data_IF_310016950436
#
_entry.id   IF_310016950436
#
_cell.length_a   1.000
_cell.length_b   1.000
_cell.length_c   1.000
_cell.angle_alpha   90.00
_cell.angle_beta   90.00
_cell.angle_gamma   90.00
#
_symmetry.space_group_name_H-M   'P 1'
#
loop_
_entity.id
_entity.type
_entity.pdbx_description
1 polymer ?
#
# COMPACT_ATOMS: atom_id res chain seq x y z
N UNK A 1 54.21 6.86 6.67
CA UNK A 1 52.35 6.90 6.62
C UNK A 1 52.06 7.15 8.14
N UNK A 2 51.72 8.50 8.22
CA UNK A 2 51.19 8.64 9.67
C UNK A 2 49.80 8.17 10.16
N UNK A 3 50.33 7.63 11.40
CA UNK A 3 48.60 7.18 12.04
C UNK A 3 47.21 8.16 11.95
N UNK A 4 47.99 9.46 12.22
CA UNK A 4 46.76 10.39 11.79
C UNK A 4 45.96 10.68 10.53
N UNK A 5 46.71 10.16 9.43
CA UNK A 5 46.05 10.57 7.93
C UNK A 5 45.20 9.27 7.82
N UNK A 6 44.85 8.14 8.58
CA UNK A 6 43.88 6.98 8.73
C UNK A 6 42.81 7.32 8.60
N UNK A 7 42.71 8.13 9.90
CA UNK A 7 41.75 8.59 11.24
C UNK A 7 40.07 9.14 10.06
N UNK A 8 40.62 9.89 9.39
CA UNK A 8 39.16 10.74 8.58
C UNK A 8 38.76 9.38 7.48
N UNK A 9 39.47 9.30 6.77
CA UNK A 9 38.68 7.85 6.27
C UNK A 9 38.07 7.01 6.43
N UNK A 10 38.81 6.47 7.95
CA UNK A 10 37.62 5.24 8.75
C UNK A 10 36.46 5.94 9.70
N UNK A 11 36.82 7.17 9.98
CA UNK A 11 35.30 7.87 10.50
C UNK A 11 34.43 8.23 9.47
N UNK A 12 34.92 8.63 7.96
CA UNK A 12 33.95 8.70 6.91
C UNK A 12 33.37 7.34 6.91
N UNK A 13 34.39 6.62 6.49
CA UNK A 13 33.72 5.10 6.12
C UNK A 13 32.82 4.16 7.04
N UNK A 14 32.73 4.41 8.56
CA UNK A 14 32.11 4.14 9.52
C UNK A 14 30.44 5.03 9.25
N UNK A 15 30.47 6.14 9.06
CA UNK A 15 29.54 7.35 8.76
C UNK A 15 28.42 6.44 7.43
N UNK A 16 29.85 6.19 6.82
CA UNK A 16 29.06 5.83 5.08
C UNK A 16 28.10 4.34 5.34
N UNK A 17 28.56 3.30 6.40
CA UNK A 17 28.73 2.36 6.21
C UNK A 17 26.49 2.14 7.78
N UNK A 18 26.99 3.25 8.13
CA UNK A 18 25.82 3.12 9.10
C UNK A 18 24.59 4.32 8.08
N UNK A 19 24.59 5.27 7.19
CA UNK A 19 24.02 5.68 6.37
C UNK A 19 23.37 4.64 5.35
N UNK A 20 24.15 3.41 4.88
CA UNK A 20 23.83 2.89 3.86
C UNK A 20 23.29 1.72 4.75
N UNK A 21 23.05 1.14 6.10
CA UNK A 21 21.93 0.52 6.31
C UNK A 21 20.43 0.98 6.13
N UNK A 22 20.13 2.14 6.15
CA UNK A 22 19.04 2.93 5.96
C UNK A 22 18.48 2.36 4.62
N UNK A 23 19.54 2.68 3.64
CA UNK A 23 19.50 2.16 2.24
C UNK A 23 18.80 1.46 2.18
N UNK A 24 19.62 0.32 2.45
CA UNK A 24 19.28 -1.07 1.91
C UNK A 24 18.39 -1.92 2.99
N UNK A 25 18.01 -0.96 4.00
CA UNK A 25 16.52 -1.93 4.61
C UNK A 25 15.37 -1.45 3.53
N UNK A 26 15.56 -0.27 2.66
CA UNK A 26 14.58 0.01 1.96
C UNK A 26 14.55 -0.53 0.86
N UNK A 27 16.01 -0.93 -0.16
CA UNK A 27 16.44 -1.62 -1.09
C UNK A 27 15.88 -3.22 -0.92
N UNK A 28 16.10 -3.43 0.23
CA UNK A 28 16.04 -5.22 0.29
C UNK A 28 14.47 -5.66 0.75
N UNK A 29 13.25 -4.09 0.99
CA UNK A 29 11.96 -4.03 1.55
C UNK A 29 10.94 -5.43 0.83
N UNK A 30 10.68 -6.15 1.58
CA UNK A 30 10.24 -7.35 0.74
C UNK A 30 8.48 -6.28 -0.54
N UNK A 31 8.92 -6.63 -1.86
CA UNK A 31 8.08 -6.09 -2.89
C UNK A 31 6.29 -6.56 -2.92
N UNK A 32 5.69 -5.40 -2.61
CA UNK A 32 4.22 -5.74 -2.76
C UNK A 32 4.17 -6.97 -3.89
N UNK A 33 3.13 -7.54 -3.26
CA UNK A 33 2.50 -8.56 -4.53
C UNK A 33 1.42 -8.23 -5.86
N UNK A 34 2.25 -7.93 -6.53
CA UNK A 34 1.08 -7.58 -7.69
C UNK A 34 0.65 -8.69 -8.29
N UNK A 35 0.41 -9.83 -7.92
CA UNK A 35 0.12 -10.98 -8.59
C UNK A 35 -1.79 -10.29 -9.10
N UNK A 36 -1.81 -11.10 -10.07
CA UNK A 36 -3.14 -10.99 -10.66
C UNK A 36 -2.91 -10.99 -12.18
N UNK A 37 -4.03 -11.04 -12.83
CA UNK A 37 -4.35 -10.97 -14.54
C UNK A 37 -3.52 -9.74 -15.11
N UNK A 38 -2.63 -9.85 -15.76
CA UNK A 38 -2.47 -8.84 -16.85
C UNK A 38 -2.99 -9.07 -18.21
N UNK A 39 -2.86 -7.33 -18.57
CA UNK A 39 -3.15 -7.38 -20.29
C UNK A 39 -2.72 -8.49 -21.52
N UNK A 40 -3.79 -9.04 -21.94
CA UNK A 40 -4.75 -8.89 -22.31
C UNK A 40 -6.18 -10.09 -21.94
N UNK A 41 -5.75 -10.35 -20.84
CA UNK A 41 -6.77 -10.99 -20.52
C UNK A 41 -7.51 -10.58 -19.06
N UNK A 42 -7.14 -8.91 -18.93
CA UNK A 42 -8.01 -7.87 -18.09
C UNK A 42 -9.09 -7.56 -19.02
N UNK A 43 -9.98 -7.55 -17.70
CA UNK A 43 -11.54 -7.22 -18.65
C UNK A 43 -12.27 -6.52 -17.39
N UNK A 44 -12.70 -5.38 -18.28
CA UNK A 44 -13.55 -4.23 -17.33
C UNK A 44 -14.89 -4.30 -18.22
N UNK A 45 -15.41 -5.62 -18.05
CA UNK A 45 -16.75 -6.04 -18.70
C UNK A 45 -17.72 -6.55 -17.62
N UNK A 46 -16.93 -6.84 -16.17
CA UNK A 46 -17.24 -7.73 -15.28
C UNK A 46 -18.18 -6.98 -14.36
N UNK A 47 -18.89 -7.10 -13.60
CA UNK A 47 -18.88 -6.12 -11.75
C UNK A 47 -17.91 -6.27 -11.20
N UNK A 48 -17.94 -4.79 -10.37
CA UNK A 48 -16.84 -5.08 -9.34
C UNK A 48 -17.77 -5.33 -7.77
N UNK A 49 -17.25 -6.21 -7.22
CA UNK A 49 -17.81 -6.80 -6.08
C UNK A 49 -17.24 -6.96 -4.98
N UNK A 50 -17.82 -6.29 -3.47
CA UNK A 50 -17.37 -6.51 -2.52
C UNK A 50 -18.45 -7.28 -1.60
N UNK A 51 -17.63 -8.46 -1.04
CA UNK A 51 -18.41 -9.46 -0.66
C UNK A 51 -17.85 -9.49 0.90
N UNK A 52 -18.39 -9.50 2.19
CA UNK A 52 -18.38 -8.64 3.49
C UNK A 52 -16.91 -8.25 3.87
N UNK A 53 -17.04 -7.01 2.81
CA UNK A 53 -15.26 -6.82 3.15
C UNK A 53 -15.60 -5.80 4.84
N UNK A 54 -14.18 -6.29 5.41
CA UNK A 54 -13.86 -5.53 6.35
C UNK A 54 -12.36 -4.87 6.22
N UNK A 55 -12.48 -3.94 7.18
CA UNK A 55 -11.34 -2.84 6.87
C UNK A 55 -10.87 -1.90 7.84
N UNK A 56 -9.58 -1.36 8.18
CA UNK A 56 -9.40 -0.71 9.05
C UNK A 56 -7.76 -0.18 8.65
N UNK A 57 -7.07 1.34 8.87
CA UNK A 57 -6.14 1.45 8.14
C UNK A 57 -5.09 0.84 9.53
N UNK A 58 -3.85 0.63 8.71
CA UNK A 58 -2.98 -0.06 10.26
C UNK A 58 -2.30 0.59 11.02
N UNK A 59 -2.74 2.36 11.13
CA UNK A 59 -2.48 3.60 11.53
C UNK A 59 -3.77 3.39 12.69
N UNK A 60 -4.37 3.17 12.44
CA UNK A 60 -5.27 2.69 13.06
C UNK A 60 -6.46 1.26 13.26
N UNK A 61 -5.88 0.57 13.09
CA UNK A 61 -5.98 -0.73 13.50
C UNK A 61 -7.55 -0.92 14.72
N UNK A 62 -7.66 -0.21 15.38
CA UNK A 62 -9.15 -0.06 16.39
C UNK A 62 -10.32 0.36 15.81
N UNK A 63 -10.22 1.25 14.71
CA UNK A 63 -11.19 1.86 14.31
C UNK A 63 -11.49 0.94 12.74
N UNK A 64 -12.62 0.39 12.71
CA UNK A 64 -13.10 -0.41 11.55
C UNK A 64 -13.77 0.85 10.88
N UNK A 65 -13.37 1.25 9.40
CA UNK A 65 -13.77 1.83 8.35
C UNK A 65 -14.79 1.28 7.44
N UNK A 66 -14.25 0.01 7.26
CA UNK A 66 -15.52 -0.96 6.38
C UNK A 66 -15.64 -2.27 7.41
N UNK A 67 -16.99 -1.90 7.86
CA UNK A 67 -17.24 -3.73 8.38
C UNK A 67 -18.75 -4.12 8.24
N UNK A 68 -18.33 -5.36 7.75
CA UNK A 68 -18.90 -6.24 6.60
C UNK A 68 -19.63 -5.77 4.96
N UNK A 69 -19.29 -4.91 4.63
CA UNK A 69 -19.46 -4.12 3.10
C UNK A 69 -19.79 -5.42 2.82
N UNK A 70 -21.32 -5.00 1.84
CA UNK A 70 -21.53 -5.91 0.70
C UNK A 70 -21.95 -5.03 -0.22
N UNK A 71 -21.30 -4.83 -1.13
CA UNK A 71 -21.93 -3.91 -2.53
C UNK A 71 -21.34 -4.36 -3.68
N UNK A 72 -22.10 -4.12 -4.82
CA UNK A 72 -21.65 -4.50 -6.04
C UNK A 72 -21.83 -3.28 -6.86
N UNK A 73 -20.96 -2.96 -7.58
CA UNK A 73 -20.38 -1.69 -9.27
C UNK A 73 -21.15 -3.04 -10.38
N UNK A 74 -22.41 -2.24 -11.36
CA UNK A 74 -22.56 -3.12 -12.25
C UNK A 74 -21.50 -3.16 -13.44
N UNK A 75 -21.10 -3.48 -14.06
CA UNK A 75 -20.65 -3.33 -15.58
C UNK A 75 -21.18 -2.51 -16.53
N UNK A 76 -20.36 -1.41 -17.11
CA UNK A 76 -21.04 -0.22 -17.91
C UNK A 76 -21.53 0.49 -17.39
N UNK A 77 -22.41 0.82 -15.70
CA UNK A 77 -22.42 1.51 -15.06
C UNK A 77 -21.90 2.54 -14.20
N UNK A 78 -22.95 3.67 -14.24
CA UNK A 78 -22.24 4.79 -13.49
C UNK A 78 -22.96 4.67 -11.97
N UNK A 79 -22.17 4.48 -10.67
CA UNK A 79 -22.59 4.13 -9.81
C UNK A 79 -22.20 5.32 -8.48
N UNK A 80 -23.12 6.26 -8.44
CA UNK A 80 -22.76 6.77 -7.35
C UNK A 80 -22.16 6.50 -5.42
N UNK A 81 -21.18 7.09 -5.08
CA UNK A 81 -21.20 6.70 -3.60
C UNK A 81 -21.42 8.06 -3.04
N UNK A 82 -22.56 7.95 -2.30
CA UNK A 82 -23.17 9.14 -1.27
C UNK A 82 -22.39 8.12 0.33
N UNK A 83 -22.53 9.67 1.35
CA UNK A 83 -22.53 9.43 2.65
C UNK A 83 -21.70 10.81 3.61
N UNK A 84 -21.56 10.74 4.52
CA UNK A 84 -21.11 11.80 5.34
C UNK A 84 -19.48 11.56 5.32
N UNK A 85 -18.96 12.78 6.24
CA UNK A 85 -17.31 12.35 5.54
C UNK A 85 -16.94 11.94 7.19
N UNK A 86 -15.43 10.65 6.42
CA UNK A 86 -15.56 9.91 7.12
C UNK A 86 -15.95 8.32 6.92
N UNK A 87 -17.09 8.37 6.60
CA UNK A 87 -18.23 7.34 5.97
C UNK A 87 -17.38 6.27 4.98
N UNK A 88 -16.01 6.06 5.02
CA UNK A 88 -15.15 4.66 4.01
C UNK A 88 -15.18 5.27 2.80
N UNK A 89 -16.24 6.52 1.97
CA UNK A 89 -16.03 6.33 0.06
C UNK A 89 -15.17 6.85 -0.47
N UNK A 90 -13.76 7.22 -0.04
CA UNK A 90 -12.34 7.13 -0.31
C UNK A 90 -11.52 5.72 0.09
N UNK A 91 -12.12 5.54 1.12
CA UNK A 91 -11.74 3.92 1.03
C UNK A 91 -11.88 2.67 -0.36
N UNK A 92 -13.73 3.06 -0.09
CA UNK A 92 -13.76 2.00 -0.89
C UNK A 92 -13.19 2.22 -2.17
N UNK A 93 -12.66 3.14 -3.05
CA UNK A 93 -11.94 3.79 -3.80
C UNK A 93 -10.40 3.10 -4.17
N UNK A 94 -10.05 3.45 -2.58
CA UNK A 94 -8.48 3.19 -3.17
C UNK A 94 -8.61 1.55 -2.80
N UNK A 95 -9.56 0.73 -2.48
CA UNK A 95 -9.52 -0.53 -2.30
C UNK A 95 -9.66 -1.54 -4.02
N UNK A 96 -10.35 -0.55 -4.72
CA UNK A 96 -10.85 -1.11 -6.17
C UNK A 96 -9.44 -0.57 -6.72
N UNK A 97 -8.43 0.33 -6.44
CA UNK A 97 -7.79 0.23 -7.24
C UNK A 97 -6.33 -0.40 -6.93
N UNK A 98 -6.41 -0.95 -5.54
CA UNK A 98 -5.94 -1.91 -5.17
C UNK A 98 -4.39 -1.19 -4.43
N UNK A 99 -5.13 0.12 -3.78
CA UNK A 99 -3.34 1.05 -3.27
C UNK A 99 -3.47 0.38 -1.90
N UNK A 100 -4.63 -0.04 -1.51
CA UNK A 100 -4.64 -0.87 -0.19
C UNK A 100 -5.43 -1.99 -0.02
N UNK A 101 -4.68 -2.84 0.70
CA UNK A 101 -5.59 -4.06 0.43
C UNK A 101 -6.35 -4.57 1.68
N UNK A 102 -7.22 -5.30 2.04
CA UNK A 102 -7.99 -5.58 3.08
C UNK A 102 -6.45 -6.35 3.73
N UNK A 103 -6.99 -6.68 4.88
CA UNK A 103 -6.00 -7.43 5.77
C UNK A 103 -6.52 -8.77 5.96
#
# INVERSE_FOLDING_TARGET
>A
MSLGGIAAPVTAAAQAAGAAGILFSIIDAPQPNTAGVIEPEVSAQKDIVFENVNFAYPLRADVKVLDNLNLRFPAGKNTAIVGHSGSGKSTIVGLIERWITRV
#
